data_IF_567023126306
#
_entry.id   IF_567023126306
#
_cell.length_a   1.000
_cell.length_b   1.000
_cell.length_c   1.000
_cell.angle_alpha   90.00
_cell.angle_beta   90.00
_cell.angle_gamma   90.00
#
_symmetry.space_group_name_H-M   'P 1'
#
loop_
_entity.id
_entity.type
_entity.pdbx_description
1 polymer ?
#
# COMPACT_ATOMS: atom_id res chain seq x y z
N UNK A 1 5.97 -10.88 -17.77
CA UNK A 1 4.55 -11.39 -17.47
C UNK A 1 4.50 -12.06 -16.21
N UNK A 2 3.04 -11.46 -15.90
CA UNK A 2 3.24 -12.48 -14.29
C UNK A 2 3.42 -13.88 -14.02
N UNK A 3 3.60 -14.70 -14.71
CA UNK A 3 2.93 -16.15 -14.35
C UNK A 3 4.64 -16.21 -14.53
N UNK A 4 5.85 -15.60 -14.55
CA UNK A 4 7.10 -16.02 -13.90
C UNK A 4 7.38 -14.47 -13.23
N UNK A 5 6.58 -13.53 -12.61
CA UNK A 5 7.11 -12.54 -12.04
C UNK A 5 7.45 -13.11 -10.29
N UNK A 6 8.72 -12.21 -10.00
CA UNK A 6 8.80 -12.18 -8.50
C UNK A 6 7.62 -11.94 -7.91
N UNK A 7 6.59 -11.32 -7.83
CA UNK A 7 5.47 -11.01 -7.37
C UNK A 7 4.57 -12.47 -6.94
N UNK A 8 4.41 -13.09 -7.85
CA UNK A 8 3.61 -14.13 -8.02
C UNK A 8 4.65 -15.33 -7.30
N UNK A 9 6.09 -15.55 -7.31
CA UNK A 9 6.66 -16.00 -6.23
C UNK A 9 6.99 -15.64 -5.30
N UNK A 10 7.00 -14.10 -4.78
CA UNK A 10 7.46 -14.43 -3.22
C UNK A 10 6.02 -13.44 -2.49
N UNK A 11 5.16 -12.81 -3.71
CA UNK A 11 4.45 -11.82 -2.85
C UNK A 11 2.80 -12.19 -3.08
N UNK A 12 2.66 -13.43 -3.58
CA UNK A 12 1.04 -13.68 -3.65
C UNK A 12 1.31 -14.62 -3.05
N UNK A 13 0.06 -14.83 -1.45
CA UNK A 13 0.02 -15.00 -0.32
C UNK A 13 -0.96 -16.46 -0.26
N UNK A 14 -1.24 -17.58 0.47
CA UNK A 14 -2.20 -18.73 -0.07
C UNK A 14 -3.80 -18.19 0.61
N UNK A 15 -3.37 -17.32 2.22
CA UNK A 15 -4.58 -16.45 2.72
C UNK A 15 -4.41 -15.63 3.31
N UNK A 16 -5.20 -14.80 4.11
CA UNK A 16 -5.45 -13.97 4.84
C UNK A 16 -4.75 -13.90 6.00
N UNK A 17 -4.86 -15.35 6.75
CA UNK A 17 -4.48 -15.73 8.06
C UNK A 17 -2.75 -15.84 7.90
N UNK A 18 -2.28 -15.99 6.92
CA UNK A 18 -0.86 -15.61 6.57
C UNK A 18 -0.35 -14.65 6.36
N UNK A 19 -0.71 -13.92 5.78
CA UNK A 19 -0.42 -12.40 5.54
C UNK A 19 -0.93 -12.04 6.99
N UNK A 20 -1.84 -12.10 7.98
CA UNK A 20 -2.00 -11.22 9.21
C UNK A 20 -1.02 -11.88 10.07
N UNK A 21 -0.31 -13.37 9.87
CA UNK A 21 0.57 -13.64 10.72
C UNK A 21 2.05 -12.60 10.77
N UNK A 22 2.24 -12.87 9.63
CA UNK A 22 3.32 -11.86 8.94
C UNK A 22 3.33 -10.62 9.77
N UNK A 23 2.76 -10.17 9.97
CA UNK A 23 2.24 -8.52 10.38
C UNK A 23 2.14 -8.65 12.09
N UNK A 24 1.92 -9.84 12.62
CA UNK A 24 1.91 -9.65 13.90
C UNK A 24 3.47 -10.22 14.03
N UNK A 25 4.29 -11.04 13.48
CA UNK A 25 5.48 -11.33 13.51
C UNK A 25 6.03 -10.34 13.44
N UNK A 26 5.88 -9.39 12.47
CA UNK A 26 6.67 -8.05 12.63
C UNK A 26 6.71 -6.95 13.94
N UNK A 27 5.18 -6.96 14.51
CA UNK A 27 5.34 -6.34 15.81
C UNK A 27 5.53 -6.68 16.60
N UNK A 28 5.23 -8.43 17.27
CA UNK A 28 6.26 -8.51 17.89
C UNK A 28 7.95 -8.77 18.01
N UNK A 29 8.38 -8.63 16.57
CA UNK A 29 10.07 -8.74 16.94
C UNK A 29 10.13 -7.53 16.86
N UNK A 30 9.50 -6.42 16.56
CA UNK A 30 9.46 -5.12 16.81
C UNK A 30 9.76 -4.70 18.27
N UNK A 31 8.84 -5.04 18.99
CA UNK A 31 8.06 -4.95 20.60
C UNK A 31 9.55 -5.45 21.40
N UNK A 32 10.01 -6.98 20.78
CA UNK A 32 11.00 -7.60 21.24
C UNK A 32 11.93 -6.85 21.49
N UNK A 33 12.72 -6.13 20.49
CA UNK A 33 13.80 -5.67 20.22
C UNK A 33 13.98 -4.54 20.80
N UNK A 34 12.58 -3.70 21.18
CA UNK A 34 12.89 -2.80 21.78
C UNK A 34 12.67 -3.21 23.25
N UNK A 35 11.88 -3.67 24.12
CA UNK A 35 12.00 -4.06 25.17
C UNK A 35 13.45 -4.78 25.81
N UNK A 36 13.88 -5.65 24.93
CA UNK A 36 15.60 -5.50 25.30
C UNK A 36 16.13 -5.04 25.52
N UNK A 37 16.58 -3.97 24.30
CA UNK A 37 17.44 -2.87 24.30
C UNK A 37 16.93 -1.59 24.47
N UNK A 38 16.19 -1.12 24.75
CA UNK A 38 15.36 -0.15 26.08
C UNK A 38 15.41 -0.34 27.21
N UNK A 39 16.56 0.12 28.23
CA UNK A 39 16.56 0.53 29.73
C UNK A 39 14.97 1.03 29.91
N UNK A 40 14.49 1.23 30.86
CA UNK A 40 13.30 1.12 31.45
C UNK A 40 12.53 2.43 30.82
N UNK A 41 12.37 3.35 29.67
CA UNK A 41 12.09 3.97 29.52
C UNK A 41 10.74 4.18 28.58
N UNK A 42 10.17 2.49 27.84
CA UNK A 42 9.28 2.60 26.89
C UNK A 42 8.98 1.04 28.01
N UNK A 43 7.51 1.54 28.86
CA UNK A 43 6.69 -0.12 29.31
C UNK A 43 5.62 -1.12 27.73
N UNK A 44 6.08 -1.86 27.92
CA UNK A 44 4.57 -2.54 26.71
C UNK A 44 3.76 -1.86 26.78
N UNK A 45 3.30 -1.61 27.78
CA UNK A 45 1.79 -0.93 27.46
C UNK A 45 1.72 0.27 26.72
N UNK A 46 3.06 1.30 26.14
CA UNK A 46 2.86 1.95 25.11
C UNK A 46 3.41 1.55 23.78
N UNK A 47 3.26 0.41 23.78
CA UNK A 47 3.68 -0.03 22.04
C UNK A 47 2.11 -0.14 21.92
N UNK A 48 2.49 0.15 20.39
CA UNK A 48 1.19 -0.19 19.84
C UNK A 48 0.78 -1.58 19.28
N UNK A 49 -0.14 -2.28 20.02
CA UNK A 49 -0.89 -3.64 19.23
C UNK A 49 -1.23 -3.93 17.92
N UNK A 50 -1.10 -4.52 17.26
CA UNK A 50 -1.55 -5.13 16.20
C UNK A 50 -2.56 -4.59 15.61
N UNK A 51 -3.82 -4.33 16.63
CA UNK A 51 -4.83 -3.53 16.31
C UNK A 51 -4.72 -2.08 15.87
N UNK A 52 -3.51 -1.16 16.47
CA UNK A 52 -3.07 0.19 16.66
C UNK A 52 -2.42 0.09 15.89
N UNK A 53 -1.78 -0.77 14.90
CA UNK A 53 -1.13 -0.17 13.72
C UNK A 53 -1.54 -1.17 12.11
N UNK A 54 -2.87 -1.42 12.25
CA UNK A 54 -3.80 -1.77 11.69
C UNK A 54 -4.53 -0.40 11.22
N UNK A 55 -5.09 0.28 12.51
CA UNK A 55 -6.10 1.65 12.20
C UNK A 55 -5.10 2.40 11.35
N UNK A 56 -3.47 2.80 12.06
CA UNK A 56 -3.00 3.91 11.20
C UNK A 56 -2.46 3.16 9.59
N UNK A 57 -2.20 2.37 9.63
CA UNK A 57 -1.63 1.39 8.31
C UNK A 57 -2.91 1.74 7.36
N UNK A 58 -4.45 1.22 7.54
CA UNK A 58 -5.20 2.15 6.82
C UNK A 58 -5.45 3.56 6.34
N UNK A 59 -4.91 4.39 7.85
CA UNK A 59 -5.37 5.61 7.51
C UNK A 59 -4.10 6.40 6.46
N UNK A 60 -2.59 5.80 6.73
CA UNK A 60 -1.68 5.99 5.75
C UNK A 60 -2.45 6.02 4.23
N UNK A 61 -2.66 4.31 4.28
CA UNK A 61 -2.98 3.73 3.28
C UNK A 61 -4.07 4.60 2.31
N UNK A 62 -4.83 5.10 2.95
CA UNK A 62 -6.23 6.15 2.47
C UNK A 62 -5.48 7.64 2.47
N UNK A 63 -4.34 8.08 3.05
CA UNK A 63 -4.16 9.37 2.94
C UNK A 63 -2.92 9.26 1.53
N UNK A 64 -2.37 8.01 1.15
CA UNK A 64 -1.74 7.72 -0.08
C UNK A 64 -2.31 8.00 -1.28
N UNK A 65 -3.55 6.80 -1.42
CA UNK A 65 -4.93 7.65 -2.38
C UNK A 65 -4.81 8.61 -3.01
N UNK A 66 -5.09 9.73 -1.75
CA UNK A 66 -6.04 11.04 -2.12
C UNK A 66 -4.41 11.92 -2.94
N UNK A 67 -3.50 11.60 -1.91
CA UNK A 67 -2.43 12.56 -2.16
C UNK A 67 -1.99 11.57 -3.64
N UNK A 68 -2.08 10.74 -3.91
CA UNK A 68 -1.80 10.10 -5.20
C UNK A 68 -2.81 10.93 -6.46
N UNK A 69 -3.94 11.02 -6.34
CA UNK A 69 -5.17 11.04 -6.85
C UNK A 69 -5.58 12.92 -7.11
N UNK A 70 -4.80 13.16 -6.04
CA UNK A 70 -4.64 14.96 -6.15
C UNK A 70 -3.19 15.09 -6.63
N UNK A 71 -2.59 14.82 -7.35
CA UNK A 71 -1.12 14.83 -7.43
C UNK A 71 -0.81 15.50 -8.68
N UNK A 72 -0.33 16.44 -9.01
CA UNK A 72 -0.11 16.88 -10.36
C UNK A 72 1.04 16.93 -11.03
N UNK A 73 1.57 16.60 -12.02
CA UNK A 73 0.62 16.12 -12.92
C UNK A 73 0.05 14.76 -12.38
N UNK A 74 -1.07 14.60 -13.41
CA UNK A 74 -1.90 13.47 -13.18
C UNK A 74 -1.26 12.72 -13.09
N UNK A 75 -1.21 11.38 -11.91
CA UNK A 75 -0.67 10.46 -11.97
C UNK A 75 -1.59 9.07 -12.33
N UNK A 76 -0.72 8.18 -13.32
CA UNK A 76 -1.82 7.17 -13.50
C UNK A 76 -1.54 6.05 -12.76
N UNK A 77 -2.91 5.55 -13.04
CA UNK A 77 -3.09 4.49 -11.81
C UNK A 77 -2.18 3.27 -11.65
N UNK A 78 -1.83 2.82 -12.58
CA UNK A 78 -0.83 1.99 -12.71
C UNK A 78 0.43 2.37 -11.31
N UNK A 79 1.00 3.52 -11.14
CA UNK A 79 2.23 4.40 -10.87
C UNK A 79 1.49 4.19 -9.02
N UNK A 80 -0.10 4.68 -8.87
CA UNK A 80 -0.66 4.39 -7.70
C UNK A 80 -1.09 2.84 -7.10
N UNK A 81 -1.28 2.16 -8.16
CA UNK A 81 -1.44 0.88 -7.75
C UNK A 81 -0.19 0.10 -6.74
N UNK A 82 1.13 0.37 -7.78
CA UNK A 82 2.68 0.38 -7.54
C UNK A 82 2.94 0.68 -5.88
N UNK A 83 2.53 1.99 -5.78
CA UNK A 83 2.86 2.82 -4.64
C UNK A 83 2.05 1.84 -3.62
N UNK A 84 0.75 1.89 -3.67
CA UNK A 84 -0.14 0.81 -2.63
C UNK A 84 0.54 -0.40 -2.45
N UNK A 85 1.05 -1.34 -3.39
CA UNK A 85 1.33 -2.16 -3.22
C UNK A 85 2.96 -2.39 -2.33
N UNK A 86 3.87 -1.25 -2.72
CA UNK A 86 5.17 -1.17 -1.88
C UNK A 86 4.71 -1.07 -0.25
N UNK A 87 3.81 0.22 -0.27
CA UNK A 87 3.35 -0.24 1.57
C UNK A 87 2.52 -0.94 1.83
N UNK A 88 2.09 -1.89 1.38
CA UNK A 88 1.65 -3.34 1.78
C UNK A 88 2.87 -4.15 2.11
N UNK A 89 3.64 -4.27 1.04
CA UNK A 89 5.11 -5.18 0.95
C UNK A 89 5.39 -5.02 2.43
N UNK A 90 5.86 -3.40 2.32
CA UNK A 90 6.72 -2.98 3.36
C UNK A 90 6.10 -3.13 4.78
N UNK A 91 4.81 -3.46 5.21
CA UNK A 91 4.10 -3.58 6.66
C UNK A 91 4.12 -4.42 6.55
N UNK A 92 4.33 -5.32 5.55
CA UNK A 92 4.01 -7.50 5.91
C UNK A 92 5.17 -8.00 6.58
N UNK A 93 6.46 -7.08 6.49
CA UNK A 93 7.37 -7.54 7.48
C UNK A 93 8.19 -6.41 8.53
N UNK A 94 7.75 -5.54 8.76
CA UNK A 94 8.33 -4.05 9.58
C UNK A 94 6.69 -3.47 9.88
N UNK A 95 7.76 -2.86 11.16
CA UNK A 95 6.63 -2.09 12.34
C UNK A 95 6.31 -1.03 12.44
N UNK A 96 4.97 -0.38 11.77
CA UNK A 96 5.04 1.27 12.09
C UNK A 96 5.60 2.08 12.88
N UNK A 97 6.12 1.45 14.02
CA UNK A 97 6.44 2.12 15.52
C UNK A 97 7.99 2.34 15.01
N UNK A 98 8.69 1.52 13.89
CA UNK A 98 10.16 1.38 13.31
C UNK A 98 10.06 2.43 12.23
N UNK A 99 9.41 2.50 11.54
CA UNK A 99 9.51 3.16 10.15
C UNK A 99 8.32 3.94 10.01
N UNK A 100 7.93 5.76 10.28
CA UNK A 100 7.12 6.36 10.11
C UNK A 100 6.34 5.95 8.58
N UNK A 101 4.85 5.71 8.55
CA UNK A 101 4.05 5.58 7.68
C UNK A 101 3.85 6.74 6.56
N UNK A 102 3.77 7.91 7.54
CA UNK A 102 3.85 9.98 6.42
C UNK A 102 5.21 9.46 5.18
N UNK A 103 6.13 8.63 6.31
CA UNK A 103 7.57 9.42 5.25
C UNK A 103 7.35 7.70 4.40
N UNK A 104 7.39 6.80 4.64
CA UNK A 104 6.99 5.36 4.03
C UNK A 104 6.18 5.65 2.50
N UNK A 105 5.26 6.06 3.04
CA UNK A 105 4.03 6.40 2.29
C UNK A 105 4.10 6.95 0.95
N UNK A 106 5.21 8.19 1.22
CA UNK A 106 5.19 9.06 0.28
C UNK A 106 6.80 8.63 -0.19
N UNK A 107 7.57 7.68 0.16
CA UNK A 107 8.81 6.96 -0.02
C UNK A 107 8.08 5.74 -1.04
N UNK A 108 7.54 5.39 -1.38
CA UNK A 108 6.42 4.23 -1.99
C UNK A 108 5.87 5.38 -3.27
N UNK A 109 4.78 6.14 -3.27
CA UNK A 109 4.89 6.69 -3.92
C UNK A 109 5.82 7.65 -4.57
N UNK A 110 7.19 7.88 -4.50
CA UNK A 110 8.27 8.58 -5.19
C UNK A 110 8.73 7.56 -5.88
N UNK A 111 9.38 6.35 -5.22
CA UNK A 111 9.90 4.78 -5.50
C UNK A 111 8.65 4.50 -6.80
N UNK A 112 7.47 4.28 -7.12
CA UNK A 112 6.62 3.95 -7.89
C UNK A 112 7.01 5.00 -9.40
N UNK A 113 6.85 6.47 -8.84
CA UNK A 113 6.93 7.66 -10.38
C UNK A 113 8.69 6.96 -10.75
N UNK A 114 9.43 6.09 -10.33
CA UNK A 114 10.49 6.61 -11.04
C UNK A 114 10.47 4.78 -11.68
N UNK A 115 10.03 4.22 -11.01
CA UNK A 115 10.17 2.79 -11.68
C UNK A 115 9.49 2.10 -13.03
N UNK A 116 7.94 3.03 -12.70
CA UNK A 116 6.84 2.99 -13.78
C UNK A 116 6.92 4.25 -14.79
N UNK A 117 8.41 4.81 -15.09
CA UNK A 117 9.06 5.71 -15.76
C UNK A 117 7.86 7.49 -15.73
N UNK A 118 7.09 7.62 -14.99
CA UNK A 118 6.64 8.90 -14.29
C UNK A 118 7.72 9.66 -13.94
N UNK A 119 7.68 10.48 -15.02
CA UNK A 119 8.71 11.48 -15.23
C UNK A 119 8.37 12.72 -14.01
N UNK A 120 8.66 12.67 -12.92
CA UNK A 120 8.67 13.93 -12.45
C UNK A 120 9.89 14.05 -11.52
N UNK A 121 10.17 15.03 -11.12
CA UNK A 121 11.81 15.74 -10.70
C UNK A 121 11.16 15.57 -9.14
N UNK A 122 11.80 15.59 -8.30
CA UNK A 122 11.78 15.57 -7.07
C UNK A 122 11.06 16.86 -6.23
N UNK A 123 11.75 18.19 -6.80
CA UNK A 123 11.10 19.39 -6.72
C UNK A 123 9.91 19.30 -6.53
N UNK A 124 9.55 19.01 -8.09
CA UNK A 124 7.58 18.87 -8.37
C UNK A 124 7.09 17.86 -7.83
N UNK A 125 7.63 16.30 -7.08
CA UNK A 125 6.60 15.69 -6.49
C UNK A 125 6.43 16.11 -4.89
N UNK A 126 7.50 16.66 -4.26
CA UNK A 126 7.36 17.64 -2.91
C UNK A 126 6.49 18.79 -3.00
N UNK A 127 6.37 19.29 -4.04
CA UNK A 127 5.94 20.45 -4.44
C UNK A 127 4.37 20.34 -4.55
N UNK A 128 3.83 19.36 -4.56
CA UNK A 128 2.31 18.79 -4.58
C UNK A 128 2.00 18.67 -2.81
N UNK A 129 3.05 18.54 -2.04
CA UNK A 129 2.70 18.90 -0.31
C UNK A 129 2.61 19.95 0.16
N UNK A 130 1.59 20.92 -0.88
CA UNK A 130 0.58 22.10 -0.30
C UNK A 130 1.40 22.65 0.31
N UNK A 131 0.95 22.03 1.32
CA UNK A 131 0.59 22.24 3.12
C UNK A 131 2.02 22.51 3.87
N UNK A 132 2.96 22.09 3.01
CA UNK A 132 4.39 22.18 3.50
C UNK A 132 4.88 23.68 3.22
N UNK A 133 5.63 24.48 4.00
CA UNK A 133 6.54 25.56 3.85
C UNK A 133 7.66 24.68 2.79
N UNK A 134 8.43 25.87 1.79
CA UNK A 134 9.24 25.06 1.18
C UNK A 134 10.33 24.30 1.91
N UNK A 135 10.62 24.87 2.75
CA UNK A 135 12.07 24.55 3.92
C UNK A 135 11.36 22.83 4.18
N UNK A 136 9.98 22.31 4.63
CA UNK A 136 9.47 21.56 4.84
C UNK A 136 9.32 20.80 3.93
N UNK A 137 8.96 21.22 2.35
CA UNK A 137 9.44 20.34 1.79
C UNK A 137 10.78 19.31 1.22
N UNK A 138 11.87 20.78 1.45
CA UNK A 138 12.83 20.34 1.51
C UNK A 138 12.94 18.96 2.59
N UNK A 139 13.00 19.28 3.45
CA UNK A 139 13.05 18.20 4.83
C UNK A 139 12.50 16.63 4.20
N UNK A 140 11.40 17.05 4.07
CA UNK A 140 10.39 15.64 3.17
C UNK A 140 11.45 15.00 2.36
N UNK A 141 11.94 15.49 1.48
CA UNK A 141 12.52 15.66 0.57
C UNK A 141 13.89 14.62 0.80
N UNK A 142 14.68 15.07 2.01
CA UNK A 142 15.82 14.60 2.68
C UNK A 142 15.42 12.78 3.38
N UNK A 143 14.40 13.35 3.75
CA UNK A 143 13.75 12.05 4.55
C UNK A 143 13.67 10.88 3.12
N UNK A 144 12.86 10.98 2.33
CA UNK A 144 11.82 10.74 0.89
C UNK A 144 13.42 9.53 0.66
N UNK A 145 14.16 10.10 0.29
CA UNK A 145 16.13 9.78 0.01
C UNK A 145 16.47 8.96 0.92
N UNK A 146 16.36 9.03 1.88
CA UNK A 146 17.16 8.67 3.50
C UNK A 146 16.33 7.12 3.20
N UNK A 147 15.02 7.08 3.24
CA UNK A 147 14.17 5.99 3.35
C UNK A 147 14.31 4.90 1.59
N UNK A 148 14.42 5.76 0.81
CA UNK A 148 14.71 5.31 -0.46
C UNK A 148 15.17 3.55 -0.49
N UNK A 149 16.38 3.53 -0.57
CA UNK A 149 17.03 2.21 -0.47
C UNK A 149 17.07 1.44 0.68
N UNK A 150 16.26 1.75 1.93
CA UNK A 150 15.59 1.26 2.75
C UNK A 150 14.23 0.48 2.10
N UNK A 151 13.32 0.46 1.42
CA UNK A 151 12.25 0.36 0.92
C UNK A 151 12.60 -0.94 0.10
N UNK A 152 13.35 -0.41 -1.19
CA UNK A 152 14.06 -1.46 -2.12
C UNK A 152 14.88 -2.85 -1.52
N UNK A 153 15.17 -2.52 -0.49
CA UNK A 153 15.63 -3.67 0.54
C UNK A 153 14.67 -4.47 0.99
N UNK A 154 13.96 -3.51 1.42
CA UNK A 154 12.67 -4.12 2.52
C UNK A 154 11.54 -5.27 1.60
N UNK A 155 11.62 -4.34 0.16
CA UNK A 155 11.00 -4.96 -0.85
C UNK A 155 11.65 -6.31 -1.70
N UNK A 156 12.74 -6.48 -1.08
CA UNK A 156 13.67 -7.56 -1.87
C UNK A 156 14.07 -7.30 -3.04
N UNK A 157 14.24 -6.32 -3.41
CA UNK A 157 14.71 -5.64 -4.96
C UNK A 157 13.60 -6.32 -5.82
N UNK A 158 12.41 -6.59 -5.14
CA UNK A 158 11.01 -7.34 -6.60
C UNK A 158 9.99 -5.98 -6.60
N UNK A 159 10.85 -5.31 -7.47
CA UNK A 159 10.05 -3.44 -7.95
C UNK A 159 9.05 -4.21 -8.84
N UNK A 160 9.38 -4.70 -9.63
CA UNK A 160 8.08 -5.08 -11.16
C UNK A 160 6.59 -5.52 -10.12
N UNK A 161 5.63 -4.11 -10.10
CA UNK A 161 4.31 -4.99 -9.39
C UNK A 161 3.17 -5.15 -11.17
N UNK A 162 2.71 -5.62 -11.40
CA UNK A 162 1.37 -5.93 -11.91
C UNK A 162 0.20 -5.27 -11.20
N UNK A 163 0.18 -4.44 -11.72
CA UNK A 163 -1.24 -3.97 -11.69
C UNK A 163 -2.45 -4.63 -12.68
N UNK A 164 -3.65 -4.92 -11.96
CA UNK A 164 -5.02 -5.10 -12.35
C UNK A 164 -5.60 -4.54 -13.40
N UNK A 165 -5.01 -3.29 -13.66
CA UNK A 165 -5.43 -2.42 -15.09
C UNK A 165 -5.37 -2.95 -16.42
N UNK A 166 -4.59 -3.44 -16.72
CA UNK A 166 -3.83 -3.75 -17.98
C UNK A 166 -4.68 -5.51 -18.07
N UNK A 167 -4.67 -6.24 -17.38
CA UNK A 167 -5.81 -7.12 -17.67
C UNK A 167 -7.24 -6.79 -17.78
N UNK A 168 -7.83 -5.77 -17.41
CA UNK A 168 -9.23 -5.27 -17.37
C UNK A 168 -9.58 -4.72 -18.81
N UNK A 169 -8.41 -3.75 -19.34
CA UNK A 169 -8.39 -4.04 -20.60
C UNK A 169 -8.49 -4.73 -21.73
N UNK A 170 -7.70 -5.91 -21.53
CA UNK A 170 -7.82 -7.19 -22.37
C UNK A 170 -9.04 -7.80 -21.96
N UNK A 171 -9.27 -8.38 -21.15
CA UNK A 171 -10.73 -8.27 -21.24
C UNK A 171 -11.74 -7.48 -22.04
N UNK A 172 -12.14 -6.20 -21.93
CA UNK A 172 -12.87 -5.74 -22.21
C UNK A 172 -12.75 -6.13 -23.69
N UNK A 173 -11.59 -5.42 -24.13
CA UNK A 173 -11.16 -5.81 -25.50
C UNK A 173 -11.20 -7.30 -25.94
N UNK A 174 -11.39 -8.82 -25.32
CA UNK A 174 -11.78 -10.03 -25.60
C UNK A 174 -12.94 -9.85 -25.52
N UNK A 175 -14.07 -9.29 -24.56
CA UNK A 175 -15.52 -9.17 -24.55
C UNK A 175 -16.31 -8.75 -25.97
N UNK A 176 -15.28 -7.48 -26.47
CA UNK A 176 -16.11 -6.47 -27.43
C UNK A 176 -15.77 -7.69 -28.98
N UNK A 177 -14.36 -8.43 -28.91
CA UNK A 177 -14.38 -9.25 -29.99
C UNK A 177 -15.23 -10.76 -30.41
N UNK A 178 -15.32 -10.88 -28.82
CA UNK A 178 -15.78 -12.71 -28.75
C UNK A 178 -16.64 -13.25 -28.13
N UNK A 179 -17.57 -11.94 -27.64
CA UNK A 179 -18.62 -11.88 -26.99
C UNK A 179 -19.72 -11.11 -27.40
N UNK A 180 -20.64 -11.30 -28.49
CA UNK A 180 -21.52 -10.74 -29.28
C UNK A 180 -22.97 -10.32 -28.25
N UNK A 181 -22.65 -11.39 -27.31
CA UNK A 181 -24.08 -10.94 -26.68
C UNK A 181 -24.43 -10.04 -25.83
N UNK A 182 -22.95 -9.14 -25.40
CA UNK A 182 -22.96 -7.76 -25.04
C UNK A 182 -23.12 -7.09 -25.68
N UNK A 183 -23.60 -6.29 -26.21
CA UNK A 183 -24.01 -4.89 -27.47
C UNK A 183 -23.06 -4.11 -26.77
N UNK A 184 -22.37 -3.64 -25.35
CA UNK A 184 -21.57 -2.43 -25.02
C UNK A 184 -20.87 -2.84 -23.61
N UNK A 185 -19.78 -3.44 -23.89
CA UNK A 185 -18.96 -3.63 -22.80
C UNK A 185 -18.37 -2.67 -22.13
N UNK A 186 -18.45 -1.64 -22.59
CA UNK A 186 -17.98 -0.38 -22.39
C UNK A 186 -18.49 0.50 -21.16
N UNK A 187 -20.44 0.14 -20.94
CA UNK A 187 -20.99 0.01 -20.05
C UNK A 187 -20.23 -0.19 -18.49
N UNK A 188 -19.49 -1.55 -18.60
CA UNK A 188 -18.98 -2.46 -17.18
C UNK A 188 -17.70 -1.25 -17.05
N UNK A 189 -17.16 -0.51 -17.56
CA UNK A 189 -15.64 -0.22 -17.11
C UNK A 189 -16.36 0.54 -16.48
N UNK A 190 -16.60 1.52 -15.71
CA UNK A 190 -17.07 2.48 -15.01
C UNK A 190 -17.26 1.83 -13.65
N UNK A 191 -18.19 0.90 -13.38
CA UNK A 191 -18.44 -0.11 -12.42
C UNK A 191 -16.79 -1.04 -12.16
N UNK A 192 -16.27 -1.67 -13.14
CA UNK A 192 -14.91 -2.35 -12.75
C UNK A 192 -13.86 -1.71 -12.71
N UNK A 193 -14.04 -0.20 -12.79
CA UNK A 193 -12.94 0.61 -12.27
C UNK A 193 -12.80 1.04 -10.97
N UNK A 194 -14.44 1.05 -10.63
CA UNK A 194 -14.91 1.47 -9.06
C UNK A 194 -14.47 0.10 -8.19
N UNK A 195 -15.00 -1.28 -8.47
CA UNK A 195 -14.36 -2.45 -8.00
C UNK A 195 -12.54 -2.58 -7.60
N UNK A 196 -11.91 -1.86 -8.53
CA UNK A 196 -10.32 -1.97 -8.98
C UNK A 196 -9.86 -1.22 -8.24
N UNK A 197 -10.78 0.03 -7.64
CA UNK A 197 -10.25 1.34 -6.52
C UNK A 197 -11.04 0.57 -5.37
N UNK A 198 -11.81 -0.09 -4.94
CA UNK A 198 -11.78 -0.80 -3.75
C UNK A 198 -10.82 -2.14 -3.34
N UNK A 199 -10.77 -2.95 -4.89
CA UNK A 199 -9.87 -4.19 -3.92
C UNK A 199 -7.91 -3.68 -3.92
N UNK A 200 -8.21 -2.05 -4.45
CA UNK A 200 -6.97 -1.88 -4.30
C UNK A 200 -7.09 -1.48 -3.03
N UNK A 201 -7.40 -1.37 -2.02
CA UNK A 201 -7.73 -1.10 -0.74
C UNK A 201 -7.72 -2.01 0.42
N UNK A 202 -7.28 -3.12 -0.29
CA UNK A 202 -7.42 -4.49 0.51
C UNK A 202 -6.23 -5.25 0.24
N UNK A 203 -5.93 -6.50 0.67
CA UNK A 203 -5.08 -7.46 0.46
C UNK A 203 -5.32 -8.43 -0.70
N UNK A 204 -6.40 -8.24 -1.38
CA UNK A 204 -6.42 -8.86 -2.65
C UNK A 204 -5.28 -9.12 -3.79
N UNK A 205 -4.66 -7.61 -3.77
CA UNK A 205 -3.00 -7.68 -4.73
C UNK A 205 -2.49 -8.31 -4.02
N UNK A 206 -2.03 -8.88 -2.81
CA UNK A 206 -1.31 -9.88 -1.97
C UNK A 206 -1.89 -11.46 -1.93
N UNK A 207 -3.02 -11.50 -2.58
CA UNK A 207 -3.33 -12.53 -2.80
C UNK A 207 -3.84 -13.56 -3.36
N UNK A 208 -4.21 -12.28 -4.21
CA UNK A 208 -5.19 -13.08 -6.24
C UNK A 208 -4.08 -12.73 -7.22
N UNK A 209 -3.77 -13.15 -8.12
CA UNK A 209 -3.21 -12.89 -9.54
C UNK A 209 -4.26 -11.46 -9.99
N UNK A 210 -3.63 -10.33 -10.34
CA UNK A 210 -4.12 -9.41 -11.49
C UNK A 210 -5.06 -9.48 -12.55
N UNK A 211 -4.84 -10.75 -13.03
CA UNK A 211 -5.64 -11.16 -14.01
C UNK A 211 -7.03 -11.74 -13.25
N UNK A 212 -7.09 -12.43 -12.07
CA UNK A 212 -8.39 -12.80 -11.37
C UNK A 212 -9.02 -11.78 -10.75
N UNK A 213 -8.33 -10.85 -10.23
CA UNK A 213 -9.07 -9.18 -9.79
C UNK A 213 -9.30 -8.74 -10.97
N UNK A 214 -8.87 -8.40 -12.03
CA UNK A 214 -9.81 -7.61 -13.27
C UNK A 214 -11.17 -8.25 -14.08
N UNK A 215 -10.80 -10.10 -13.93
CA UNK A 215 -11.95 -10.76 -13.75
C UNK A 215 -13.18 -10.66 -12.97
N UNK A 216 -12.80 -10.65 -11.81
CA UNK A 216 -14.14 -10.36 -10.88
C UNK A 216 -14.55 -9.18 -11.06
N UNK A 217 -13.81 -7.90 -11.19
CA UNK A 217 -14.39 -7.02 -11.60
C UNK A 217 -14.94 -6.73 -12.52
N UNK A 218 -14.28 -7.40 -13.71
CA UNK A 218 -15.68 -7.68 -15.47
C UNK A 218 -17.19 -8.65 -14.71
N UNK A 219 -17.17 -9.84 -14.17
CA UNK A 219 -18.22 -10.10 -14.02
C UNK A 219 -18.95 -9.59 -12.94
N UNK A 220 -17.92 -9.09 -11.22
CA UNK A 220 -19.59 -8.25 -10.79
C UNK A 220 -19.92 -7.08 -11.24
N UNK A 221 -19.46 -6.47 -12.34
CA UNK A 221 -19.81 -5.25 -13.17
C UNK A 221 -21.07 -5.43 -13.86
N UNK A 222 -21.10 -6.98 -14.65
CA UNK A 222 -21.94 -7.22 -15.44
C UNK A 222 -23.17 -8.16 -14.89
N UNK A 223 -22.73 -8.77 -13.54
CA UNK A 223 -23.86 -9.28 -12.18
C UNK A 223 -25.00 -8.42 -11.96
N UNK A 224 -24.01 -6.77 -11.47
CA UNK A 224 -25.04 -5.81 -10.58
C UNK A 224 -25.34 -5.32 -12.01
N UNK A 225 -25.11 -5.43 -13.89
CA UNK A 225 -26.14 -4.72 -14.47
C UNK A 225 -27.09 -5.77 -14.99
N UNK A 226 -27.23 -6.76 -14.05
CA UNK A 226 -28.06 -8.08 -14.89
C UNK A 226 -27.90 -9.12 -15.94
N UNK A 227 -26.75 -8.93 -16.48
CA UNK A 227 -25.90 -9.41 -17.37
C UNK A 227 -25.61 -10.43 -16.93
N UNK A 228 -25.77 -12.13 -17.65
CA UNK A 228 -25.38 -13.69 -17.65
C UNK A 228 -23.94 -13.26 -17.84
N UNK A 229 -22.70 -13.89 -17.66
CA UNK A 229 -21.65 -14.19 -18.32
C UNK A 229 -20.83 -15.51 -18.21
N UNK A 230 -22.24 -16.57 -17.46
CA UNK A 230 -21.75 -17.99 -17.65
C UNK A 230 -21.39 -18.45 -18.59
N UNK A 231 -21.80 -17.83 -20.21
CA UNK A 231 -21.44 -17.98 -21.31
C UNK A 231 -20.52 -17.97 -21.66
N UNK A 232 -19.73 -16.44 -21.48
CA UNK A 232 -18.40 -16.24 -21.59
C UNK A 232 -17.57 -17.31 -21.25
N UNK A 233 -17.48 -17.45 -19.95
CA UNK A 233 -16.84 -18.19 -19.04
C UNK A 233 -16.43 -19.58 -19.79
N UNK A 234 -18.05 -19.94 -20.16
CA UNK A 234 -17.55 -21.62 -20.33
C UNK A 234 -17.16 -21.89 -22.05
N UNK A 235 -18.07 -20.53 -22.72
CA UNK A 235 -17.35 -20.69 -24.33
C UNK A 235 -15.89 -20.04 -24.72
N UNK A 236 -16.05 -18.70 -23.99
CA UNK A 236 -14.84 -18.29 -24.78
C UNK A 236 -13.63 -18.35 -23.78
N UNK A 237 -13.17 -18.50 -22.74
CA UNK A 237 -12.14 -19.08 -21.70
C UNK A 237 -12.49 -20.59 -21.68
N UNK A 238 -12.92 -21.25 -22.54
CA UNK A 238 -13.11 -22.78 -22.61
C UNK A 238 -13.22 -23.36 -21.81
N UNK A 239 -13.80 -22.99 -20.59
CA UNK A 239 -13.65 -23.87 -19.16
C UNK A 239 -14.42 -24.98 -19.25
N UNK A 240 -15.40 -25.33 -19.85
CA UNK A 240 -16.49 -26.12 -19.97
C UNK A 240 -16.09 -27.39 -19.50
N UNK A 241 -14.83 -28.11 -19.91
CA UNK A 241 -14.35 -29.27 -19.53
C UNK A 241 -13.21 -29.39 -18.70
N UNK A 242 -12.68 -28.08 -18.33
CA UNK A 242 -12.55 -28.24 -16.85
C UNK A 242 -13.07 -27.50 -15.54
N UNK A 243 -14.15 -28.45 -15.44
CA UNK A 243 -14.58 -28.10 -13.97
C UNK A 243 -13.70 -26.98 -12.75
N UNK A 244 -13.04 -28.75 -12.53
CA UNK A 244 -11.86 -27.54 -11.23
C UNK A 244 -11.50 -26.25 -11.13
N UNK A 245 -10.81 -25.99 -12.24
CA UNK A 245 -10.35 -24.63 -12.74
C UNK A 245 -11.72 -23.52 -12.95
N UNK A 246 -12.73 -23.92 -12.87
CA UNK A 246 -14.22 -22.81 -13.02
C UNK A 246 -14.67 -23.19 -11.33
N UNK A 247 -14.61 -23.69 -10.41
CA UNK A 247 -14.47 -23.85 -9.11
C UNK A 247 -13.70 -22.64 -8.54
N UNK A 248 -12.28 -22.89 -8.69
CA UNK A 248 -10.95 -22.54 -8.00
C UNK A 248 -11.49 -21.40 -8.49
N UNK A 249 -12.09 -20.55 -9.73
CA UNK A 249 -12.08 -19.59 -9.86
C UNK A 249 -13.25 -18.68 -9.02
N UNK A 250 -14.61 -19.83 -9.35
CA UNK A 250 -15.79 -18.80 -8.56
C UNK A 250 -15.41 -18.57 -6.87
N UNK A 251 -14.61 -19.76 -6.20
CA UNK A 251 -14.17 -19.29 -5.42
C UNK A 251 -13.08 -18.29 -4.87
N UNK A 252 -12.50 -18.00 -5.59
CA UNK A 252 -11.52 -16.75 -5.35
C UNK A 252 -12.17 -15.68 -5.74
N UNK A 253 -13.45 -15.31 -6.81
CA UNK A 253 -14.13 -14.01 -7.12
C UNK A 253 -14.81 -14.02 -5.68
N UNK A 254 -15.74 -15.07 -4.89
CA UNK A 254 -16.38 -15.13 -3.76
C UNK A 254 -15.61 -14.73 -2.44
N UNK A 255 -14.59 -14.76 -2.68
CA UNK A 255 -13.22 -14.77 -1.54
C UNK A 255 -12.97 -13.33 -1.53
N UNK A 256 -12.58 -12.98 -2.93
CA UNK A 256 -12.22 -11.09 -2.78
C UNK A 256 -13.46 -10.59 -2.89
N UNK A 257 -14.80 -10.88 -2.92
CA UNK A 257 -16.38 -9.92 -2.62
C UNK A 257 -16.12 -9.68 -1.11
N UNK A 258 -15.93 -10.96 -0.47
CA UNK A 258 -15.76 -11.11 0.98
C UNK A 258 -14.65 -10.21 1.49
N UNK A 259 -13.40 -9.93 0.84
CA UNK A 259 -12.68 -9.22 1.79
C UNK A 259 -12.90 -7.84 1.13
N UNK A 260 -13.58 -7.42 -0.06
CA UNK A 260 -14.24 -5.89 -0.32
C UNK A 260 -15.07 -5.81 0.73
N UNK A 261 -16.03 -6.54 1.39
CA UNK A 261 -17.20 -6.32 1.98
C UNK A 261 -16.79 -6.05 3.55
N UNK A 262 -15.91 -7.15 3.59
CA UNK A 262 -14.91 -6.91 5.06
C UNK A 262 -13.95 -5.47 5.24
N UNK A 263 -14.03 -4.47 4.16
CA UNK A 263 -12.77 -3.37 4.26
C UNK A 263 -13.97 -2.46 5.21
N UNK A 264 -13.09 -2.12 6.44
CA UNK A 264 -13.95 -0.96 6.89
C UNK A 264 -12.98 0.18 6.85
N UNK A 265 -13.32 1.52 6.93
CA UNK A 265 -12.53 2.58 7.19
C UNK A 265 -11.72 2.57 8.70
N UNK A 266 -10.80 3.45 8.51
CA UNK A 266 -10.78 3.61 10.09
C UNK A 266 -11.31 4.23 11.09
N UNK A 267 -11.48 4.31 11.86
CA UNK A 267 -12.18 5.22 12.82
C UNK A 267 -11.08 6.17 12.89
N UNK A 268 -11.80 8.05 13.03
CA UNK A 268 -11.01 8.88 12.89
C UNK A 268 -10.71 9.36 14.75
N UNK A 269 -11.05 8.96 15.19
CA UNK A 269 -11.15 9.04 16.68
C UNK A 269 -10.19 8.50 17.17
N UNK A 270 -10.20 6.85 16.88
CA UNK A 270 -9.05 5.79 17.08
C UNK A 270 -7.81 6.13 16.45
N UNK A 271 -7.85 6.82 15.57
CA UNK A 271 -6.31 7.01 14.19
C UNK A 271 -5.57 8.46 15.22
N UNK A 272 -6.56 9.24 15.68
CA UNK A 272 -5.73 10.63 16.71
C UNK A 272 -5.26 9.73 17.60
N UNK A 273 -5.94 9.10 18.68
CA UNK A 273 -5.02 8.17 19.98
C UNK A 273 -3.67 7.90 19.25
N UNK A 274 -3.79 7.04 18.23
CA UNK A 274 -3.15 5.94 18.14
C UNK A 274 -1.91 6.84 17.35
N UNK A 275 -2.43 8.00 16.45
CA UNK A 275 -1.02 8.57 16.03
C UNK A 275 -0.60 9.50 17.06
N UNK A 276 -1.12 10.10 18.42
CA UNK A 276 -0.86 10.38 19.47
C UNK A 276 0.52 9.71 20.36
N UNK A 277 0.01 8.64 20.11
CA UNK A 277 0.73 7.53 20.69
C UNK A 277 1.91 7.17 19.52
N UNK A 278 1.76 6.90 18.46
CA UNK A 278 2.92 7.06 18.04
C UNK A 278 4.31 7.69 17.80
N UNK A 279 3.66 9.43 17.34
CA UNK A 279 4.57 10.28 17.65
C UNK A 279 5.14 10.28 18.95
N UNK A 280 4.88 9.72 19.99
CA UNK A 280 5.33 9.83 21.36
C UNK A 280 6.80 8.57 21.27
N UNK A 281 6.30 7.76 20.65
CA UNK A 281 6.89 6.02 20.42
C UNK A 281 7.91 6.78 19.82
N UNK A 282 8.15 7.70 18.54
CA UNK A 282 9.28 7.60 17.54
C UNK A 282 9.73 8.69 18.23
N UNK A 283 9.40 9.86 18.88
CA UNK A 283 10.12 10.71 19.78
C UNK A 283 11.37 10.30 21.07
N UNK A 284 10.77 9.06 21.79
CA UNK A 284 11.33 8.33 22.42
C UNK A 284 12.91 7.94 21.90
N UNK A 285 12.39 6.83 20.81
CA UNK A 285 13.17 5.89 20.27
C UNK A 285 14.70 7.23 19.17
N UNK A 286 14.10 8.08 18.99
CA UNK A 286 14.80 9.25 18.20
C UNK A 286 15.98 9.75 19.25
N UNK A 287 15.28 9.84 20.48
CA UNK A 287 16.59 10.32 21.43
C UNK A 287 17.45 9.31 22.32
N UNK A 288 16.96 8.11 21.96
CA UNK A 288 17.93 6.82 22.67
C UNK A 288 19.21 7.26 21.38
N UNK A 289 18.40 7.14 20.42
CA UNK A 289 19.70 7.21 19.06
C UNK A 289 20.54 8.10 19.48
N UNK A 290 20.44 9.91 19.43
CA UNK A 290 21.15 10.76 19.92
C UNK A 290 21.86 10.91 20.94
N UNK A 291 21.94 10.24 21.65
CA UNK A 291 22.60 9.56 22.72
C UNK A 291 23.62 8.30 22.52
N UNK A 292 23.96 7.49 21.28
CA UNK A 292 24.81 6.49 20.84
C UNK A 292 25.68 7.45 20.05
N UNK A 293 25.00 8.36 19.47
CA UNK A 293 25.91 9.48 18.62
C UNK A 293 26.58 10.43 19.48
N UNK A 294 26.77 10.51 20.63
CA UNK A 294 27.01 11.57 21.27
C UNK A 294 28.66 10.87 21.89
N UNK A 295 28.40 9.30 21.82
CA UNK A 295 29.77 8.52 22.63
C UNK A 295 30.70 8.94 21.12
N UNK A 296 30.72 8.91 20.42
CA UNK A 296 31.83 8.68 19.08
C UNK A 296 32.07 10.73 18.81
N UNK A 297 31.61 11.47 19.22
CA UNK A 297 31.88 12.64 18.79
C UNK A 297 32.86 13.28 19.58
N UNK A 298 33.58 13.19 20.40
CA UNK A 298 35.03 13.11 21.59
C UNK A 298 36.12 13.16 20.16
N UNK A 299 35.90 12.91 19.03
CA UNK A 299 36.76 13.30 18.17
C UNK A 299 36.86 14.31 17.06
N UNK A 300 37.23 15.38 17.51
CA UNK A 300 36.79 16.46 16.81
C UNK A 300 37.35 16.85 15.34
N UNK A 301 35.71 16.64 14.98
CA UNK A 301 35.30 17.66 13.52
C UNK A 301 34.44 18.32 13.99
N UNK A 302 34.83 19.69 13.12
CA UNK A 302 33.46 20.75 13.30
C UNK A 302 31.94 20.38 12.28
N UNK A 303 30.75 19.49 13.29
CA UNK A 303 29.39 18.69 12.36
C UNK A 303 28.92 20.22 13.15
N UNK A 304 28.06 20.29 11.87
CA UNK A 304 26.94 21.48 11.99
C UNK A 304 25.70 21.19 12.59
N UNK A 305 25.04 21.98 13.49
CA UNK A 305 23.87 21.37 14.59
C UNK A 305 23.02 20.89 13.83
N UNK A 306 22.35 19.54 13.87
CA UNK A 306 20.58 20.06 13.31
C UNK A 306 19.96 20.17 14.43
N UNK A 307 19.59 21.35 13.82
CA UNK A 307 17.89 22.15 14.52
C UNK A 307 16.74 21.50 14.43
N UNK A 308 16.68 20.33 15.12
CA UNK A 308 14.86 19.85 15.33
C UNK A 308 14.68 20.65 16.05
N UNK A 309 13.71 21.81 15.96
CA UNK A 309 12.75 22.38 16.21
C UNK A 309 11.39 20.86 16.08
N UNK A 310 11.04 20.10 16.98
CA UNK A 310 9.61 19.78 16.58
C UNK A 310 8.90 20.48 16.92
N UNK A 311 7.74 21.00 15.53
CA UNK A 311 6.65 21.93 15.98
C UNK A 311 5.64 20.49 16.14
N UNK A 312 4.51 21.14 17.12
CA UNK A 312 3.14 20.24 17.45
C UNK A 312 2.49 20.59 16.20
N UNK A 313 1.68 19.67 15.71
CA UNK A 313 0.97 19.31 14.05
C UNK A 313 -0.70 18.90 14.62
N UNK A 314 -1.38 19.86 14.40
CA UNK A 314 -2.71 19.72 14.72
C UNK A 314 -3.39 19.11 13.49
N UNK A 315 -4.93 18.29 13.41
CA UNK A 315 -5.31 17.85 12.24
C UNK A 315 -6.52 18.68 11.66
N UNK A 316 -6.15 19.81 11.67
CA UNK A 316 -7.75 20.47 10.94
C UNK A 316 -7.68 20.57 9.30
N UNK A 317 -6.60 20.49 9.18
CA UNK A 317 -5.61 21.48 8.21
C UNK A 317 -5.32 20.28 6.56
N UNK A 318 -6.67 19.61 6.28
CA UNK A 318 -6.93 19.04 4.75
C UNK A 318 -7.66 19.25 4.37
N UNK A 319 -8.84 20.68 4.32
CA UNK A 319 -9.94 20.91 3.22
C UNK A 319 -9.45 21.83 2.63
#
# INVERSE_FOLDING_TARGET
MFHNSSQKKYWTFKSEDEVEQMRVSANEKFCKRVLETAKPVVSASVLLERYGEEVLFRHYERRMLEFCNAFKPAMPKSVVGTALMYFRRFYLNNSIMEHHPRIIMLTCAYLSCKVDEFNVSSTQFVGNLVQETPAGQERVLEQILEYELLLIQQLNFHLVVHNPYRPMEGLLIDLKTRYPMLENPESLRKSADDFLTQAVMTDAGLLFSPSQIALTAVLNSASRAGINMESYLTECLKLKEDKETLTKMYDSMRRMKTLLKKYEPPNLEEVIVFKQKLEWIHAQLASSSNKRKRGYEEDGHVAKEPRLAAEEWSDEDLL
#
